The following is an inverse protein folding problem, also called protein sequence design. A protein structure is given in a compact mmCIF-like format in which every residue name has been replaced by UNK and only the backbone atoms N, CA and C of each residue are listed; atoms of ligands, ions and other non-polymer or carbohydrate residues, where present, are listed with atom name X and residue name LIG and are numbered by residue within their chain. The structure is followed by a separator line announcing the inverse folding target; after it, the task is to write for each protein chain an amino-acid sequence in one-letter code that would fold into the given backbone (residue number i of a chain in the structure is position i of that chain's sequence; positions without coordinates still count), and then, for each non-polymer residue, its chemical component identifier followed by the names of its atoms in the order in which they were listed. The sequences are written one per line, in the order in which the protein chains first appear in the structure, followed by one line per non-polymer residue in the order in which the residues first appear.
data_IF_723698634616
#
_entry.id   IF_723698634616
#
_cell.length_a   1.000
_cell.length_b   1.000
_cell.length_c   1.000
_cell.angle_alpha   90.00
_cell.angle_beta   90.00
_cell.angle_gamma   90.00
#
_symmetry.space_group_name_H-M   'P 1'
#
loop_
_entity.id
_entity.type
_entity.pdbx_description
1 polymer ?
#
# COMPACT_ATOMS: atom_id res chain seq x y z
N UNK A 1 9.41 14.96 3.80
CA UNK A 1 8.38 15.19 4.15
C UNK A 1 7.89 13.88 3.52
N UNK A 2 7.36 13.90 4.43
CA UNK A 2 6.29 12.37 5.07
C UNK A 2 4.79 12.43 4.09
N UNK A 3 4.22 11.85 3.54
CA UNK A 3 2.90 11.68 2.44
C UNK A 3 1.70 11.60 2.91
N UNK A 4 0.71 11.82 2.90
CA UNK A 4 -0.70 11.18 2.65
C UNK A 4 -1.34 10.47 2.60
N UNK A 5 -2.38 10.08 3.16
CA UNK A 5 -3.03 9.12 1.42
C UNK A 5 -3.76 9.86 0.54
N UNK A 6 -4.65 10.98 1.09
CA UNK A 6 -5.17 11.97 0.55
C UNK A 6 -4.43 12.54 -0.67
N UNK A 7 -3.10 13.18 -0.33
CA UNK A 7 -1.69 13.72 -1.57
C UNK A 7 -1.10 12.50 -2.58
N UNK A 8 -1.78 11.57 -2.52
CA UNK A 8 -1.55 10.25 -3.87
C UNK A 8 -1.71 10.82 -4.59
N UNK A 9 -0.88 10.51 -5.95
CA UNK A 9 -1.03 10.77 -7.13
C UNK A 9 -0.43 9.49 -8.38
N UNK A 10 -1.55 9.53 -8.78
CA UNK A 10 -0.67 8.40 -10.26
C UNK A 10 0.54 8.63 -10.33
N UNK A 11 1.40 7.30 -10.65
CA UNK A 11 2.59 7.57 -11.06
C UNK A 11 3.88 7.83 -9.98
N UNK A 12 3.13 8.21 -8.74
CA UNK A 12 4.18 8.96 -7.60
C UNK A 12 5.16 7.56 -7.06
N UNK A 13 5.95 7.78 -6.84
CA UNK A 13 7.02 7.15 -6.24
C UNK A 13 8.25 7.72 -4.87
N UNK A 14 8.75 7.35 -4.26
CA UNK A 14 9.85 7.14 -2.93
C UNK A 14 9.31 7.86 -1.94
N UNK A 15 7.42 7.82 -2.05
CA UNK A 15 7.17 8.39 -0.79
C UNK A 15 7.05 7.19 0.45
N UNK A 16 7.07 7.92 1.34
CA UNK A 16 6.90 7.30 3.16
C UNK A 16 5.70 7.73 3.58
N UNK A 17 4.93 7.01 4.41
CA UNK A 17 3.77 6.88 4.67
C UNK A 17 3.95 6.23 6.18
N UNK A 18 2.66 6.84 7.10
CA UNK A 18 2.68 5.91 8.36
C UNK A 18 1.30 5.79 8.21
N UNK A 19 0.34 4.48 8.17
CA UNK A 19 -0.65 4.10 8.61
C UNK A 19 -1.12 2.79 9.19
N UNK A 20 -2.36 2.50 9.44
CA UNK A 20 -3.09 1.83 9.89
C UNK A 20 -3.46 0.69 8.95
N UNK A 21 -3.11 -1.02 9.41
CA UNK A 21 -4.06 -1.36 8.49
C UNK A 21 -5.52 -1.76 9.19
N UNK A 22 -6.48 -1.61 8.36
CA UNK A 22 -7.35 -1.67 8.53
C UNK A 22 -8.02 -3.26 8.50
N UNK A 23 -7.57 -3.91 7.39
CA UNK A 23 -8.05 -5.10 6.70
C UNK A 23 -6.82 -6.00 5.94
N UNK A 24 -6.43 -7.20 6.17
CA UNK A 24 -5.93 -7.59 5.34
C UNK A 24 -6.13 -8.86 5.20
N UNK A 25 -6.26 -9.27 3.75
CA UNK A 25 -6.44 -10.25 3.01
C UNK A 25 -5.21 -10.78 1.96
N UNK A 26 -4.86 -12.58 2.74
CA UNK A 26 -4.12 -13.21 1.35
C UNK A 26 -4.78 -13.97 0.30
N UNK A 27 -4.06 -12.73 -0.91
CA UNK A 27 -5.08 -12.93 -2.07
C UNK A 27 -4.38 -14.35 -2.88
N UNK A 28 -2.68 -14.40 -2.69
CA UNK A 28 -1.84 -15.07 -3.12
C UNK A 28 -1.02 -16.02 -2.59
N UNK A 29 -0.70 -17.55 -2.50
CA UNK A 29 0.20 -18.10 -1.68
C UNK A 29 0.54 -19.28 -2.60
N UNK A 30 2.24 -19.70 -3.16
CA UNK A 30 2.59 -20.04 -4.01
C UNK A 30 3.49 -20.58 -3.68
N UNK A 31 4.21 -21.84 -3.45
CA UNK A 31 5.43 -22.46 -3.23
C UNK A 31 5.88 -22.79 -4.51
N UNK A 32 7.38 -22.43 -4.73
CA UNK A 32 7.79 -22.73 -6.04
C UNK A 32 8.78 -23.75 -5.84
N UNK A 33 8.88 -24.24 -4.80
CA UNK A 33 9.81 -25.88 -5.01
C UNK A 33 10.74 -25.89 -3.47
N UNK A 34 11.51 -27.10 -3.23
CA UNK A 34 12.36 -27.41 -2.33
C UNK A 34 12.92 -26.63 -1.23
N UNK A 35 13.60 -25.53 -2.23
CA UNK A 35 14.66 -24.39 -2.28
C UNK A 35 14.52 -22.91 -3.11
N UNK A 36 13.01 -22.67 -3.02
CA UNK A 36 12.47 -21.22 -3.70
C UNK A 36 11.78 -20.63 -2.72
N UNK A 37 11.87 -19.58 -2.17
CA UNK A 37 11.60 -18.84 -1.36
C UNK A 37 9.91 -18.66 -1.94
N UNK A 38 8.60 -18.92 -1.34
CA UNK A 38 7.35 -19.19 -1.53
C UNK A 38 7.18 -17.62 -1.65
N UNK A 39 6.41 -17.34 -2.79
CA UNK A 39 5.74 -15.40 -3.20
C UNK A 39 4.16 -16.14 -2.22
N UNK A 40 3.88 -15.11 -1.42
CA UNK A 40 2.84 -14.42 -0.69
C UNK A 40 2.35 -13.33 -1.35
N UNK A 41 1.41 -12.82 -1.20
CA UNK A 41 0.79 -11.48 -1.77
C UNK A 41 -0.63 -11.22 -0.67
N UNK A 42 -0.27 -10.11 -0.02
CA UNK A 42 -2.19 -9.58 0.54
C UNK A 42 -2.20 -8.32 -0.04
N UNK A 43 -3.54 -8.09 0.13
CA UNK A 43 -4.15 -7.32 0.03
C UNK A 43 -4.69 -6.65 1.24
N UNK A 44 -3.82 -5.47 1.23
CA UNK A 44 -4.16 -4.54 2.86
C UNK A 44 -4.95 -3.55 2.64
N UNK A 45 -6.20 -3.32 3.24
CA UNK A 45 -7.19 -1.78 3.66
C UNK A 45 -5.81 -1.21 4.34
N UNK A 46 -5.52 0.26 4.18
CA UNK A 46 -4.73 1.28 4.83
C UNK A 46 -4.90 2.47 5.02
N UNK A 47 -5.16 2.86 6.38
CA UNK A 47 -5.39 4.20 6.01
C UNK A 47 -4.69 5.30 7.14
N UNK A 48 -4.38 6.52 6.68
CA UNK A 48 -4.02 7.44 7.93
C UNK A 48 -4.97 8.22 8.57
N UNK A 49 -5.04 9.77 8.70
CA UNK A 49 -6.45 10.64 9.42
C UNK A 49 -6.69 11.35 7.76
N UNK A 50 -6.46 11.17 6.75
CA UNK A 50 -6.62 12.22 5.72
C UNK A 50 -7.63 10.91 4.47
N UNK A 51 -7.34 9.64 4.92
CA UNK A 51 -7.78 8.44 3.92
C UNK A 51 -7.51 6.94 4.03
N UNK A 52 -8.06 6.89 2.75
CA UNK A 52 -8.13 4.92 3.12
C UNK A 52 -7.41 4.47 1.53
N UNK A 53 -6.46 3.60 1.28
CA UNK A 53 -6.07 3.21 0.16
C UNK A 53 -5.77 1.98 0.23
N UNK A 54 -6.02 0.56 -0.99
CA UNK A 54 -5.26 -0.39 -1.02
C UNK A 54 -3.54 -0.81 -0.86
N UNK A 55 -3.12 -1.15 0.10
CA UNK A 55 -1.79 -1.13 0.20
C UNK A 55 -1.48 -2.28 -0.74
N UNK A 56 -1.01 -3.21 -1.62
CA UNK A 56 -0.39 -4.59 -1.82
C UNK A 56 0.86 -5.02 -0.86
N UNK A 57 1.02 -5.47 -0.02
CA UNK A 57 1.83 -5.98 0.59
C UNK A 57 2.49 -7.97 -0.13
N UNK A 58 4.05 -7.56 -0.35
CA UNK A 58 4.51 -9.12 -0.76
C UNK A 58 5.22 -9.67 -0.15
N UNK A 59 5.53 -11.19 0.25
CA UNK A 59 6.38 -11.75 0.86
C UNK A 59 6.03 -11.57 2.18
N UNK A 60 7.42 -11.09 2.87
CA UNK A 60 7.79 -10.59 4.05
C UNK A 60 7.09 -9.84 4.57
N UNK A 61 6.78 -8.70 3.43
CA UNK A 61 5.18 -7.38 3.87
C UNK A 61 4.75 -7.84 4.14
N UNK A 62 3.61 -8.74 4.42
CA UNK A 62 2.79 -9.42 4.50
C UNK A 62 2.39 -10.35 5.65
N UNK A 63 3.56 -10.34 6.78
CA UNK A 63 3.79 -10.90 7.36
C UNK A 63 3.89 -9.89 8.36
N UNK A 64 4.10 -8.28 8.05
CA UNK A 64 4.02 -7.56 8.90
C UNK A 64 2.73 -6.69 8.78
N UNK A 65 2.27 -6.69 7.21
CA UNK A 65 1.05 -5.62 7.16
C UNK A 65 -0.16 -6.35 7.79
N UNK A 66 -0.30 -7.30 9.07
CA UNK A 66 -0.98 -7.53 9.22
C UNK A 66 -2.39 -6.52 9.82
N UNK A 67 -3.73 -6.97 10.19
CA UNK A 67 -4.72 -6.20 10.50
C UNK A 67 -4.52 -5.54 12.09
N UNK A 68 -4.91 -4.65 11.93
CA UNK A 68 -4.83 -3.68 13.52
C UNK A 68 -3.49 -2.95 13.55
N UNK A 69 -2.74 -3.77 13.08
CA UNK A 69 -1.05 -2.88 13.07
C UNK A 69 -0.98 -1.64 12.40
N UNK A 70 0.36 -0.48 12.94
CA UNK A 70 0.16 0.52 12.35
C UNK A 70 1.63 -0.08 11.81
N UNK A 71 2.17 0.71 10.59
CA UNK A 71 3.14 0.27 9.54
C UNK A 71 3.65 1.66 8.95
N UNK A 72 4.89 1.52 8.83
CA UNK A 72 5.64 2.74 7.66
C UNK A 72 6.16 2.25 6.51
N UNK A 73 5.53 2.72 5.94
CA UNK A 73 6.28 2.37 4.26
C UNK A 73 7.12 3.11 4.19
N UNK A 74 8.78 3.03 3.90
CA UNK A 74 9.30 3.93 2.91
C UNK A 74 9.69 2.94 1.82
N UNK A 75 9.62 4.08 0.64
CA UNK A 75 10.20 4.48 -0.76
C UNK A 75 9.18 3.18 -1.12
N UNK A 76 7.50 3.81 -0.82
CA UNK A 76 6.62 3.60 -1.38
C UNK A 76 6.14 3.85 -2.89
N UNK A 77 5.14 3.62 -3.70
CA UNK A 77 4.82 4.49 -4.94
C UNK A 77 3.26 3.94 -5.24
N UNK A 78 2.47 4.30 -5.75
CA UNK A 78 1.38 3.78 -6.16
C UNK A 78 1.38 3.91 -7.51
N UNK A 79 1.01 2.70 -7.80
CA UNK A 79 0.59 1.63 -9.15
C UNK A 79 -0.80 1.88 -9.35
N UNK A 80 -1.06 1.95 -10.99
CA UNK A 80 -1.95 1.84 -11.47
C UNK A 80 -2.86 0.40 -11.46
N UNK A 81 -3.98 0.32 -11.01
CA UNK A 81 -4.92 -0.99 -11.22
C UNK A 81 -6.06 -1.27 -11.84
N UNK A 82 -6.33 -1.19 -12.51
CA UNK A 82 -7.94 -1.31 -13.52
C UNK A 82 -8.69 0.18 -13.03
N UNK A 83 -7.87 1.41 -13.57
CA UNK A 83 -8.07 2.55 -13.29
C UNK A 83 -7.96 3.30 -12.29
N UNK A 84 -7.76 2.07 -11.15
CA UNK A 84 -7.58 2.85 -9.29
C UNK A 84 -6.26 2.75 -9.16
N UNK A 85 -6.34 3.72 -8.27
CA UNK A 85 -4.81 3.48 -7.33
C UNK A 85 -4.38 2.70 -6.59
N UNK A 86 -3.33 1.97 -6.28
CA UNK A 86 -2.91 1.43 -5.28
C UNK A 86 -1.77 1.39 -4.46
N UNK A 87 -0.85 1.24 -3.39
CA UNK A 87 0.13 1.35 -3.08
C UNK A 87 0.96 -0.09 -2.71
N UNK A 88 2.10 0.00 -3.52
CA UNK A 88 3.19 -0.98 -3.41
C UNK A 88 4.62 -0.89 -2.93
N UNK A 89 4.84 -1.63 -1.90
CA UNK A 89 6.51 -1.12 -1.81
C UNK A 89 7.90 -1.87 -2.49
N UNK A 90 8.47 -1.66 -3.25
CA UNK A 90 9.63 -2.00 -4.56
C UNK A 90 10.80 -2.53 -3.63
N UNK A 91 11.62 -3.40 -4.00
CA UNK A 91 12.58 -4.24 -3.61
C UNK A 91 14.01 -3.05 -2.73
N UNK A 92 13.98 -1.70 -2.97
CA UNK A 92 14.33 -0.75 -2.39
C UNK A 92 14.19 -0.31 -1.10
N UNK A 93 12.23 -0.17 -1.12
CA UNK A 93 12.03 -0.14 -0.15
C UNK A 93 11.52 -0.70 1.32
N UNK A 94 10.97 -0.02 2.02
CA UNK A 94 10.79 -1.47 3.50
C UNK A 94 9.45 -0.95 4.17
N UNK A 95 9.10 -2.18 4.55
CA UNK A 95 7.38 -2.58 5.39
C UNK A 95 8.11 -2.67 7.33
N UNK A 96 8.16 -1.18 7.85
CA UNK A 96 8.39 -1.51 9.55
C UNK A 96 6.72 -1.72 10.03
N UNK A 97 6.55 -2.55 11.17
CA UNK A 97 5.81 -2.42 12.02
C UNK A 97 6.24 -1.21 13.27
N UNK A 98 4.72 -0.39 13.45
CA UNK A 98 5.38 0.70 14.21
C UNK A 98 5.26 2.25 13.35
N UNK A 99 5.44 3.26 13.83
CA UNK A 99 5.31 4.91 13.51
C UNK A 99 3.87 4.99 14.52
N UNK A 100 4.12 6.61 14.30
CA UNK A 100 3.04 7.49 15.08
C UNK A 100 2.38 7.51 14.09
N UNK A 101 1.03 7.41 14.53
CA UNK A 101 -0.28 8.02 14.05
C UNK A 101 -0.83 9.15 14.72
N UNK A 102 -0.48 10.90 14.34
CA UNK A 102 -0.45 11.96 15.29
C UNK A 102 -2.23 11.83 15.62
N UNK A 103 -3.16 11.44 14.79
CA UNK A 103 -4.66 11.72 14.71
C UNK A 103 -5.05 10.33 14.44
N UNK A 104 -6.33 10.43 14.56
CA UNK A 104 -7.59 9.22 14.19
C UNK A 104 -7.57 8.82 13.12
N UNK A 105 -7.39 7.46 12.33
CA UNK A 105 -7.46 7.47 11.13
C UNK A 105 -8.66 7.60 10.65
N UNK A 106 -8.70 7.73 9.39
CA UNK A 106 -10.22 8.14 8.46
C UNK A 106 -10.53 7.00 7.64
N UNK A 107 -11.45 6.69 7.91
CA UNK A 107 -12.01 5.27 7.21
C UNK A 107 -13.01 5.74 6.22
N UNK A 108 -13.29 6.57 5.55
CA UNK A 108 -14.36 7.05 5.16
C UNK A 108 -14.06 7.35 3.43
N UNK A 109 -12.74 8.40 3.51
CA UNK A 109 -12.27 8.54 2.17
C UNK A 109 -11.63 7.81 1.69
N UNK A 110 -11.81 6.37 0.58
CA UNK A 110 -11.24 5.14 0.08
C UNK A 110 -10.46 5.85 -1.28
N UNK A 111 -9.68 6.46 -1.41
CA UNK A 111 -8.60 7.14 -2.54
C UNK A 111 -8.50 5.31 -3.62
N UNK A 112 -8.81 4.47 -3.67
CA UNK A 112 -8.91 3.29 -3.99
C UNK A 112 -10.20 2.73 -4.96
N UNK A 113 -10.93 3.82 -4.49
CA UNK A 113 -12.35 3.77 -5.38
C UNK A 113 -12.60 4.53 -6.57
N UNK A 114 -11.39 5.31 -6.51
CA UNK A 114 -11.19 6.41 -7.31
C UNK A 114 -10.79 6.38 -9.03
N UNK A 115 -11.20 6.15 -9.82
CA UNK A 115 -10.79 5.72 -11.37
C UNK A 115 -10.22 6.89 -11.93
N UNK A 116 -8.58 6.62 -12.66
CA UNK A 116 -8.33 7.58 -13.42
C UNK A 116 -8.29 7.22 -14.68
N UNK A 117 -8.08 8.25 -15.87
CA UNK A 117 -8.04 7.87 -16.90
C UNK A 117 -6.96 8.64 -17.41
N UNK A 118 -6.05 7.40 -18.06
CA UNK A 118 -4.94 8.07 -19.02
C UNK A 118 -5.29 8.42 -20.03
N UNK A 119 -4.99 9.96 -20.46
CA UNK A 119 -5.08 10.78 -21.49
C UNK A 119 -4.28 11.02 -22.23
N UNK A 120 -3.79 10.66 -23.08
CA UNK A 120 -2.69 10.39 -24.21
C UNK A 120 -3.04 11.33 -25.12
N UNK A 121 -2.21 12.86 -24.76
CA UNK A 121 -2.09 13.28 -25.99
C UNK A 121 -1.25 13.57 -26.92
N UNK A 122 -1.95 12.81 -28.20
CA UNK A 122 -0.66 12.89 -29.47
C UNK A 122 -0.14 14.02 -29.46
N UNK A 123 1.25 13.85 -30.01
CA UNK A 123 2.02 14.76 -30.70
C UNK A 123 1.92 15.11 -32.14
#
# INVERSE_FOLDING_TARGET
MSSTVVSLRPDAKNLTLTVKVLEATTVMTRARGPKAPSIKVAECLVADSTGVVVFVARNEQADVAVKGATITLKGAKVEMFRGSMRLAVDAAGTVQAGGDLSEPVNTTNNMSLLEFELVTVGA
#
